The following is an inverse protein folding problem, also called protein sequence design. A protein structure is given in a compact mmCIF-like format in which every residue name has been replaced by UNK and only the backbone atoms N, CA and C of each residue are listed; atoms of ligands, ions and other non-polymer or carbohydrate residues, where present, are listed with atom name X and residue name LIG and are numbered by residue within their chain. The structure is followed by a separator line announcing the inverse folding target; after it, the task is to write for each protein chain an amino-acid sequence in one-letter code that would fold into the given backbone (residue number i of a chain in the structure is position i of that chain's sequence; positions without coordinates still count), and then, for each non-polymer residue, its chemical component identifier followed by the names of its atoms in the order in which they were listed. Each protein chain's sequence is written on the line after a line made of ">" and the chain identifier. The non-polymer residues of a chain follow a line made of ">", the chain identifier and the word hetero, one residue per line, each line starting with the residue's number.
data_IF_552365359374
#
_entry.id   IF_552365359374
#
_cell.length_a   1.000
_cell.length_b   1.000
_cell.length_c   1.000
_cell.angle_alpha   90.00
_cell.angle_beta   90.00
_cell.angle_gamma   90.00
#
_symmetry.space_group_name_H-M   'P 1'
#
loop_
_entity.id
_entity.type
_entity.pdbx_description
1 polymer ?
#
# COMPACT_ATOMS: atom_id res chain seq x y z
N UNK A 1 -10.85 -4.80 -18.72
CA UNK A 1 -9.69 -4.46 -18.75
C UNK A 1 -9.07 -5.11 -17.38
N UNK A 2 -7.55 -5.47 -17.46
CA UNK A 2 -7.06 -6.13 -16.11
C UNK A 2 -7.39 -6.14 -14.75
N UNK A 3 -7.89 -6.46 -14.04
CA UNK A 3 -8.03 -6.03 -12.41
C UNK A 3 -6.69 -6.41 -11.88
N UNK A 4 -6.17 -5.53 -10.75
CA UNK A 4 -5.40 -5.41 -9.88
C UNK A 4 -5.65 -5.31 -8.93
N UNK A 5 -5.52 -5.78 -7.01
CA UNK A 5 -5.85 -5.83 -6.20
C UNK A 5 -5.02 -5.61 -5.25
N UNK A 6 -4.87 -4.64 -4.34
CA UNK A 6 -4.24 -4.66 -2.91
C UNK A 6 -5.10 -4.58 -1.39
N UNK A 7 -4.31 -6.29 -0.75
CA UNK A 7 -5.15 -6.58 -0.27
C UNK A 7 -4.85 -5.78 1.09
N UNK A 8 -6.30 -5.45 1.87
CA UNK A 8 -6.76 -4.78 2.96
C UNK A 8 -6.90 -5.82 4.47
N UNK A 9 -7.11 -5.30 5.42
CA UNK A 9 -7.52 -6.15 6.78
C UNK A 9 -8.18 -7.21 6.24
N UNK A 10 -9.66 -6.46 5.63
CA UNK A 10 -10.69 -6.75 5.90
C UNK A 10 -11.15 -8.09 4.84
N UNK A 11 -10.19 -8.44 4.05
CA UNK A 11 -9.87 -9.25 3.50
C UNK A 11 -9.39 -10.54 3.99
N UNK A 12 -9.25 -10.19 5.13
CA UNK A 12 -8.79 -11.73 6.01
C UNK A 12 -9.86 -11.85 7.25
N UNK A 13 -10.76 -11.11 7.53
CA UNK A 13 -11.92 -10.85 8.34
C UNK A 13 -12.99 -12.32 7.84
N UNK A 14 -12.35 -13.58 8.07
CA UNK A 14 -13.16 -15.12 7.41
C UNK A 14 -12.56 -15.77 8.58
N UNK A 15 -13.01 -16.50 8.57
CA UNK A 15 -12.94 -17.94 9.09
C UNK A 15 -11.19 -18.09 8.97
N UNK A 16 -10.19 -18.98 10.44
CA UNK A 16 -9.01 -19.27 10.24
C UNK A 16 -8.40 -19.83 9.79
N UNK A 17 -9.44 -20.60 8.80
CA UNK A 17 -9.34 -22.14 7.60
C UNK A 17 -9.21 -21.56 6.58
N UNK A 18 -10.14 -20.23 6.38
CA UNK A 18 -10.07 -19.80 5.14
C UNK A 18 -9.11 -18.32 4.76
N UNK A 19 -8.24 -18.01 5.78
CA UNK A 19 -7.28 -17.11 5.75
C UNK A 19 -6.12 -17.45 4.46
N UNK A 20 -5.79 -18.70 4.11
CA UNK A 20 -4.55 -19.08 3.52
C UNK A 20 -5.93 -19.12 2.13
N UNK A 21 -6.89 -19.19 1.12
CA UNK A 21 -7.73 -19.37 0.62
C UNK A 21 -7.78 -17.72 -0.12
N UNK A 22 -7.63 -16.62 0.74
CA UNK A 22 -7.73 -15.40 0.46
C UNK A 22 -7.53 -15.30 -1.14
N UNK A 23 -6.18 -15.26 -1.16
CA UNK A 23 -5.60 -14.88 -2.62
C UNK A 23 -6.36 -15.64 -3.79
N UNK A 24 -6.43 -16.40 -3.55
CA UNK A 24 -6.87 -17.72 -4.67
C UNK A 24 -8.78 -16.64 -4.83
N UNK A 25 -9.20 -16.81 -3.70
CA UNK A 25 -10.29 -16.17 -3.72
C UNK A 25 -10.26 -15.26 -4.65
N UNK A 26 -9.52 -13.73 -4.51
CA UNK A 26 -9.44 -13.10 -5.25
C UNK A 26 -8.75 -12.92 -6.52
N UNK A 27 -8.78 -14.02 -6.78
CA UNK A 27 -8.12 -14.21 -8.40
C UNK A 27 -6.40 -14.00 -8.48
N UNK A 28 -5.77 -13.64 -7.49
CA UNK A 28 -4.76 -12.85 -7.58
C UNK A 28 -3.48 -14.23 -7.39
N UNK A 29 -2.22 -14.23 -8.03
CA UNK A 29 -1.17 -15.26 -8.22
C UNK A 29 -0.15 -14.80 -6.65
N UNK A 30 0.09 -13.70 -6.41
CA UNK A 30 0.94 -13.43 -5.36
C UNK A 30 -0.01 -12.19 -4.20
N UNK A 31 0.07 -12.19 -3.34
CA UNK A 31 -0.08 -10.79 -2.50
C UNK A 31 0.20 -9.57 -2.49
N UNK A 32 1.65 -10.05 -3.38
CA UNK A 32 2.40 -8.12 -3.64
C UNK A 32 3.07 -8.52 -4.90
N UNK A 33 3.15 -8.08 -6.14
CA UNK A 33 3.63 -8.13 -7.50
C UNK A 33 3.76 -6.62 -8.00
N UNK A 34 4.13 -6.98 -9.25
CA UNK A 34 4.60 -5.32 -9.97
C UNK A 34 4.10 -5.76 -11.69
N UNK A 35 4.00 -4.68 -12.07
CA UNK A 35 3.95 -4.67 -13.40
C UNK A 35 4.27 -3.21 -14.08
N UNK A 36 4.41 -3.36 -15.40
CA UNK A 36 5.12 -1.74 -16.15
C UNK A 36 3.82 -1.83 -17.32
N UNK A 37 3.11 -0.68 -17.13
CA UNK A 37 2.56 0.19 -18.96
C UNK A 37 3.37 1.63 -19.13
N UNK A 38 4.19 1.42 -20.63
CA UNK A 38 5.13 2.19 -20.81
C UNK A 38 6.24 2.53 -20.00
N UNK A 39 6.29 3.80 -19.88
CA UNK A 39 7.39 4.35 -18.72
C UNK A 39 7.15 4.48 -17.59
N UNK A 40 5.90 3.56 -16.72
CA UNK A 40 5.42 3.19 -15.66
C UNK A 40 5.95 2.00 -15.01
N UNK A 41 6.47 1.78 -13.39
CA UNK A 41 6.04 0.62 -13.04
C UNK A 41 5.30 0.82 -11.51
N UNK A 42 4.12 0.01 -11.71
CA UNK A 42 3.22 0.03 -11.07
C UNK A 42 3.76 -1.13 -9.74
N UNK A 43 3.67 -1.04 -8.65
CA UNK A 43 4.16 -1.88 -7.67
C UNK A 43 2.48 -2.08 -6.22
N UNK A 44 2.70 -3.25 -6.34
CA UNK A 44 1.57 -3.38 -4.97
C UNK A 44 2.07 -4.10 -4.21
N UNK A 45 2.03 -3.54 -2.74
CA UNK A 45 2.36 -4.41 -1.73
C UNK A 45 1.65 -4.51 -0.75
N UNK A 46 2.25 -5.86 0.08
CA UNK A 46 0.76 -6.37 0.90
C UNK A 46 1.20 -5.60 2.47
N UNK A 47 0.85 -4.83 3.02
CA UNK A 47 0.77 -4.87 4.35
C UNK A 47 0.53 -5.27 5.01
N UNK A 48 -0.16 -6.67 5.34
CA UNK A 48 -1.02 -7.86 6.13
C UNK A 48 0.31 -9.40 6.37
N UNK A 49 1.50 -8.76 5.30
CA UNK A 49 2.43 -9.81 5.55
C UNK A 49 3.23 -9.78 6.77
N UNK A 50 3.30 -9.01 7.93
CA UNK A 50 3.20 -9.15 9.11
C UNK A 50 2.04 -8.75 9.64
N UNK A 51 1.37 -8.98 10.51
CA UNK A 51 -0.10 -8.87 11.11
C UNK A 51 -0.85 -9.88 11.76
N UNK A 52 -1.66 -9.54 12.55
CA UNK A 52 -2.58 -10.74 13.25
C UNK A 52 -3.81 -10.68 12.96
N UNK A 53 -4.09 -10.42 11.25
CA UNK A 53 -5.84 -10.78 11.35
C UNK A 53 -5.51 -11.62 10.26
N UNK A 54 -4.14 -11.66 9.23
CA UNK A 54 -3.84 -12.35 7.88
C UNK A 54 -4.02 -13.42 8.26
N UNK A 55 -3.40 -13.85 9.27
CA UNK A 55 -3.05 -15.32 9.54
C UNK A 55 -3.74 -15.89 11.17
N UNK A 56 -3.87 -17.58 10.75
CA UNK A 56 -4.97 -18.27 11.41
C UNK A 56 -4.22 -18.36 12.97
N UNK A 57 -4.86 -17.57 14.46
CA UNK A 57 -4.46 -17.70 16.07
C UNK A 57 -3.53 -18.67 15.45
N UNK A 58 -2.65 -18.53 16.35
CA UNK A 58 -1.05 -19.20 16.73
C UNK A 58 -0.97 -19.74 15.72
N UNK A 59 -0.45 -19.59 14.58
CA UNK A 59 0.31 -19.94 13.23
C UNK A 59 1.89 -19.19 13.92
N UNK A 60 2.79 -20.38 12.80
CA UNK A 60 3.89 -19.63 13.54
C UNK A 60 3.89 -17.88 12.78
N UNK A 61 3.63 -17.77 11.74
CA UNK A 61 3.28 -16.34 11.31
C UNK A 61 2.62 -15.37 12.36
N UNK A 62 1.44 -16.00 12.89
CA UNK A 62 0.94 -14.58 14.00
C UNK A 62 1.55 -14.93 14.92
N UNK A 63 2.57 -15.70 15.26
CA UNK A 63 3.82 -16.11 16.44
C UNK A 63 4.74 -14.73 15.88
N UNK A 64 5.02 -14.65 14.89
CA UNK A 64 6.13 -14.06 13.96
C UNK A 64 5.83 -12.33 14.43
N UNK A 65 4.40 -12.00 13.92
CA UNK A 65 3.91 -10.57 14.32
C UNK A 65 3.80 -10.32 16.00
N UNK A 66 3.31 -11.25 16.51
CA UNK A 66 3.14 -10.92 17.98
C UNK A 66 4.79 -10.50 18.37
N UNK A 67 5.95 -11.23 18.03
CA UNK A 67 7.18 -11.00 18.48
C UNK A 67 7.74 -9.93 17.62
N UNK A 68 7.40 -9.47 16.46
CA UNK A 68 7.93 -7.90 15.79
C UNK A 68 6.93 -6.98 16.43
N UNK A 69 5.70 -7.22 16.74
CA UNK A 69 5.15 -5.73 17.45
C UNK A 69 5.84 -5.78 18.89
N UNK A 70 5.71 -6.98 19.63
CA UNK A 70 6.79 -6.70 20.80
C UNK A 70 7.87 -6.12 20.96
N UNK A 71 8.84 -6.34 20.09
CA UNK A 71 10.29 -5.80 19.97
C UNK A 71 10.67 -5.06 19.77
N UNK A 72 9.92 -4.38 18.29
CA UNK A 72 9.88 -3.23 17.93
C UNK A 72 9.12 -2.51 18.97
N UNK A 73 8.43 -2.31 20.15
CA UNK A 73 7.49 -1.69 20.86
C UNK A 73 6.43 -0.89 20.34
N UNK A 74 5.73 -1.47 19.33
CA UNK A 74 5.13 -0.82 18.47
C UNK A 74 3.49 -0.90 19.42
N UNK A 75 3.41 0.47 19.21
CA UNK A 75 2.08 1.42 19.68
C UNK A 75 0.93 1.44 19.09
N UNK A 76 0.94 1.36 17.49
CA UNK A 76 0.14 1.12 16.85
C UNK A 76 -1.06 0.17 16.75
N UNK A 77 -2.25 0.36 16.21
CA UNK A 77 -3.09 -0.28 16.29
C UNK A 77 -2.82 -2.25 15.94
N UNK A 78 -3.33 -2.61 16.48
CA UNK A 78 -3.31 -4.30 16.22
C UNK A 78 -4.19 -4.84 14.66
N UNK A 79 -4.82 -3.86 14.35
CA UNK A 79 -5.49 -4.10 13.19
C UNK A 79 -4.72 -2.83 11.86
N UNK A 80 -3.84 -2.58 11.98
CA UNK A 80 -2.85 -2.20 10.51
C UNK A 80 -1.78 -3.83 10.78
N UNK A 81 -0.50 -3.58 9.63
CA UNK A 81 0.39 -4.28 9.65
C UNK A 81 1.61 -3.87 9.37
N UNK A 82 2.73 -4.24 8.89
CA UNK A 82 3.58 -4.15 8.28
C UNK A 82 4.05 -5.00 7.36
N UNK A 83 5.09 -4.31 6.42
CA UNK A 83 5.92 -5.37 5.04
C UNK A 83 6.62 -6.09 5.61
N UNK A 84 7.07 -7.27 5.47
CA UNK A 84 8.09 -8.29 6.05
C UNK A 84 9.31 -7.70 5.43
N UNK A 85 10.88 -8.22 6.03
CA UNK A 85 11.48 -7.91 5.24
C UNK A 85 12.05 -8.57 3.88
N UNK A 86 11.65 -9.77 3.62
CA UNK A 86 11.26 -10.07 2.48
C UNK A 86 10.94 -9.58 1.39
N UNK A 87 10.03 -9.44 1.55
CA UNK A 87 8.52 -8.02 0.60
C UNK A 87 9.96 -6.78 0.83
N UNK A 88 10.53 -5.84 1.60
CA UNK A 88 11.35 -5.21 1.80
C UNK A 88 12.16 -5.17 0.78
N UNK A 89 12.82 -6.49 1.01
CA UNK A 89 14.08 -6.87 0.08
C UNK A 89 13.83 -7.02 -1.49
N UNK A 90 12.85 -7.15 -1.81
CA UNK A 90 12.03 -7.61 -3.04
C UNK A 90 11.50 -5.92 -3.69
N UNK A 91 10.77 -5.26 -2.65
CA UNK A 91 10.76 -3.98 -3.17
C UNK A 91 11.68 -3.31 -3.65
N UNK A 92 13.42 -3.40 -2.93
CA UNK A 92 14.24 -2.35 -3.36
C UNK A 92 14.85 -2.92 -4.27
N UNK A 93 15.52 -4.14 -4.99
CA UNK A 93 15.28 -4.82 -5.90
C UNK A 93 14.62 -4.33 -7.55
N UNK A 94 12.98 -3.65 -7.23
CA UNK A 94 12.35 -3.64 -7.54
C UNK A 94 12.24 -2.25 -8.18
N UNK A 95 12.78 -1.20 -7.16
CA UNK A 95 13.51 -0.08 -7.22
C UNK A 95 14.38 0.55 -8.07
N UNK A 96 15.33 -0.13 -7.59
CA UNK A 96 16.88 -0.45 -8.34
C UNK A 96 16.64 -0.46 -10.04
N UNK A 97 15.44 -1.45 -10.15
CA UNK A 97 15.29 -2.25 -11.48
C UNK A 97 14.68 -0.97 -12.20
N UNK A 98 13.75 0.11 -11.90
CA UNK A 98 12.92 0.61 -12.10
C UNK A 98 13.92 2.26 -12.55
N UNK A 99 15.14 2.33 -11.52
CA UNK A 99 15.72 3.92 -11.80
C UNK A 99 16.85 3.13 -12.89
N UNK A 100 17.18 1.93 -13.04
CA UNK A 100 18.02 1.85 -13.91
C UNK A 100 17.91 1.93 -15.51
N UNK A 101 16.40 1.26 -15.71
CA UNK A 101 15.52 1.53 -16.85
C UNK A 101 15.07 3.08 -17.00
N UNK A 102 14.95 3.83 -15.84
CA UNK A 102 14.84 4.93 -16.17
C UNK A 102 13.23 5.43 -16.30
N UNK A 103 12.52 4.31 -15.32
CA UNK A 103 10.87 3.78 -15.51
C UNK A 103 10.44 4.91 -14.18
N UNK A 104 9.37 5.67 -14.01
CA UNK A 104 8.49 6.10 -12.80
C UNK A 104 7.46 5.02 -11.91
N UNK A 105 7.70 5.00 -10.60
CA UNK A 105 6.76 3.75 -9.99
C UNK A 105 5.80 4.46 -9.34
N UNK A 106 4.71 4.11 -9.25
CA UNK A 106 3.58 4.41 -8.45
C UNK A 106 3.71 3.16 -7.73
N UNK A 107 3.42 3.07 -6.51
CA UNK A 107 3.51 1.89 -4.92
C UNK A 107 1.85 2.16 -4.83
N UNK A 108 0.98 1.25 -4.41
CA UNK A 108 -0.33 0.90 -4.41
C UNK A 108 0.00 0.04 -3.21
N UNK A 109 -0.76 0.38 -1.50
CA UNK A 109 -1.25 -0.80 -0.79
C UNK A 109 -2.05 -0.47 0.20
N UNK A 110 -2.79 -1.24 0.68
CA UNK A 110 -3.61 -1.26 1.70
C UNK A 110 -3.74 0.02 2.23
N UNK A 111 -2.37 -0.12 3.06
CA UNK A 111 -2.11 1.16 4.44
C UNK A 111 -1.31 1.95 4.12
N UNK A 112 -1.79 3.32 4.68
CA UNK A 112 -0.86 4.46 4.32
C UNK A 112 0.65 4.26 5.17
N UNK A 113 1.35 5.13 4.63
CA UNK A 113 3.11 5.60 5.63
C UNK A 113 2.89 7.11 5.98
N UNK A 114 2.44 8.00 5.45
CA UNK A 114 2.61 9.41 5.16
C UNK A 114 1.27 10.14 4.89
N UNK A 115 1.27 11.53 5.62
CA UNK A 115 1.46 11.83 6.67
C UNK A 115 1.02 10.75 7.83
N UNK A 116 1.67 11.30 9.42
CA UNK A 116 1.46 10.52 10.25
C UNK A 116 0.30 10.11 10.70
N UNK A 117 -0.38 8.92 10.76
CA UNK A 117 -1.68 8.52 11.51
C UNK A 117 -1.66 7.44 12.13
N UNK A 118 -2.85 7.19 12.77
CA UNK A 118 -2.81 5.82 13.69
C UNK A 118 -2.97 4.74 12.52
N UNK A 119 -3.55 4.82 11.70
CA UNK A 119 -3.61 4.07 10.59
C UNK A 119 -2.43 3.65 9.80
N UNK A 120 -1.21 4.20 9.91
CA UNK A 120 0.04 3.59 8.98
C UNK A 120 0.36 2.33 9.39
N UNK A 121 0.81 1.58 8.34
CA UNK A 121 1.75 0.97 8.49
C UNK A 121 2.74 0.82 10.02
N UNK A 122 3.07 -0.53 10.41
CA UNK A 122 3.65 -0.53 11.46
C UNK A 122 5.63 -0.03 11.53
N UNK A 123 5.83 -0.44 9.69
CA UNK A 123 6.90 -0.18 9.80
C UNK A 123 6.97 1.14 8.47
N UNK A 124 6.31 2.54 8.75
CA UNK A 124 5.88 3.27 7.64
C UNK A 124 7.61 3.66 7.55
N UNK A 125 8.04 4.01 8.58
CA UNK A 125 9.44 5.47 8.76
C UNK A 125 10.01 4.16 7.61
N UNK A 126 10.65 3.01 7.84
CA UNK A 126 11.44 2.37 7.05
C UNK A 126 10.85 1.99 5.99
N UNK A 127 10.16 2.06 5.25
CA UNK A 127 9.23 1.97 3.68
C UNK A 127 9.15 3.78 3.15
N UNK A 128 8.66 4.12 4.18
CA UNK A 128 9.49 6.03 3.81
C UNK A 128 10.85 6.21 3.24
N UNK A 129 11.73 5.75 4.13
CA UNK A 129 13.44 6.01 3.99
C UNK A 129 13.72 4.85 2.55
N UNK A 130 12.94 3.93 2.51
CA UNK A 130 13.05 3.09 1.39
C UNK A 130 12.73 3.92 0.27
N UNK A 131 12.03 4.55 0.13
CA UNK A 131 11.63 5.25 -1.00
C UNK A 131 12.16 6.21 -1.61
N UNK A 132 12.97 7.55 -0.64
CA UNK A 132 13.99 8.53 0.02
C UNK A 132 15.18 7.65 -0.94
N UNK A 133 15.37 6.70 -1.59
CA UNK A 133 16.81 6.66 -1.46
C UNK A 133 16.24 6.65 -3.18
N UNK A 134 15.34 6.10 -3.87
CA UNK A 134 14.96 6.04 -5.12
C UNK A 134 14.04 7.16 -5.61
N UNK A 135 14.85 8.32 -6.52
CA UNK A 135 14.43 9.21 -7.59
C UNK A 135 13.32 8.85 -8.38
N UNK A 136 13.18 7.53 -8.86
CA UNK A 136 12.08 6.61 -9.33
C UNK A 136 11.02 7.13 -8.71
N UNK A 137 10.95 6.92 -7.21
CA UNK A 137 9.18 6.30 -6.85
C UNK A 137 8.42 8.10 -6.56
N UNK A 138 7.88 7.76 -7.78
CA UNK A 138 6.89 9.24 -7.83
C UNK A 138 5.48 9.37 -6.69
N UNK A 139 4.78 8.22 -6.39
CA UNK A 139 3.22 8.08 -5.36
C UNK A 139 3.22 7.46 -4.65
N UNK A 140 3.09 7.06 -3.66
CA UNK A 140 2.57 6.04 -2.74
C UNK A 140 0.84 6.35 -2.71
N UNK A 141 -0.34 5.50 -2.89
CA UNK A 141 -1.39 5.50 -3.32
C UNK A 141 -2.12 4.46 -2.44
N UNK A 142 -3.06 4.67 -1.33
CA UNK A 142 -3.23 3.96 -0.67
C UNK A 142 -4.83 4.21 0.19
N UNK A 143 -5.93 3.27 1.35
CA UNK A 143 -6.62 3.42 1.71
C UNK A 143 -6.72 3.23 3.27
N UNK A 144 -7.22 2.32 3.70
CA UNK A 144 -7.33 2.12 5.08
C UNK A 144 -7.96 2.93 5.90
N UNK A 145 -7.67 4.61 5.85
CA UNK A 145 -8.11 5.68 6.69
C UNK A 145 -9.28 6.10 5.28
N UNK A 146 -10.24 5.46 5.97
CA UNK A 146 -11.18 5.81 5.11
C UNK A 146 -11.81 7.49 5.11
N UNK A 147 -11.17 8.55 5.77
CA UNK A 147 -11.50 9.99 5.86
C UNK A 147 -10.33 10.82 4.54
N UNK A 148 -9.74 9.87 3.62
CA UNK A 148 -8.52 9.99 3.24
C UNK A 148 -7.60 11.12 3.36
N UNK A 149 -6.47 11.46 2.97
CA UNK A 149 -5.29 12.11 3.74
C UNK A 149 -4.42 12.40 2.53
N UNK A 150 -3.59 13.64 2.66
CA UNK A 150 -2.84 13.64 1.18
C UNK A 150 -1.49 14.60 2.21
N UNK A 151 -0.41 13.76 1.60
CA UNK A 151 1.04 14.50 1.69
C UNK A 151 2.18 14.55 0.50
N UNK A 152 2.83 15.53 0.79
CA UNK A 152 4.42 15.53 0.07
C UNK A 152 5.49 15.32 0.59
N UNK A 153 6.41 14.06 0.74
CA UNK A 153 7.97 14.78 1.28
C UNK A 153 8.90 14.04 0.14
N UNK A 154 10.05 14.98 0.17
CA UNK A 154 11.18 14.51 -0.89
C UNK A 154 10.40 14.30 -2.28
N UNK A 155 9.12 14.90 -2.46
CA UNK A 155 9.08 14.74 -4.49
C UNK A 155 7.99 13.51 -4.26
N UNK A 156 8.14 12.84 -3.69
CA UNK A 156 6.91 11.53 -3.15
C UNK A 156 5.17 12.02 -3.03
N UNK A 157 4.68 11.80 -3.46
CA UNK A 157 3.07 12.14 -2.99
C UNK A 157 2.59 10.91 -2.44
N UNK A 158 1.54 11.17 -1.39
CA UNK A 158 1.93 10.32 -0.19
C UNK A 158 -0.21 10.07 -0.73
N UNK A 159 -0.96 9.23 -1.32
CA UNK A 159 -2.64 9.52 -1.23
C UNK A 159 -3.19 8.56 -0.26
N UNK A 160 -4.06 9.15 0.37
CA UNK A 160 -4.80 8.32 1.16
C UNK A 160 -6.25 8.16 0.50
N UNK A 161 -6.72 7.46 -0.49
CA UNK A 161 -8.31 7.71 -1.27
C UNK A 161 -9.33 7.38 -0.37
N UNK A 162 -10.30 8.34 0.07
CA UNK A 162 -11.49 8.24 0.95
C UNK A 162 -12.13 6.88 1.14
N UNK A 163 -12.48 5.92 2.06
CA UNK A 163 -13.40 4.88 1.77
C UNK A 163 -15.12 5.19 1.00
N UNK A 164 -15.27 4.20 0.46
CA UNK A 164 -16.74 3.92 0.01
C UNK A 164 -17.71 3.47 0.65
N UNK A 165 -17.09 3.16 1.96
CA UNK A 165 -18.26 2.32 2.84
C UNK A 165 -18.85 3.06 4.32
N UNK A 166 -18.47 4.97 4.44
CA UNK A 166 -18.77 5.66 5.01
C UNK A 166 -19.97 6.19 4.93
N UNK A 167 -20.54 6.45 3.84
CA UNK A 167 -22.08 6.89 3.64
C UNK A 167 -22.53 6.36 2.38
N UNK A 168 -23.54 6.82 1.64
CA UNK A 168 -24.40 6.42 0.72
C UNK A 168 -23.64 6.94 -0.74
N UNK A 169 -23.11 7.69 -0.52
CA UNK A 169 -22.24 8.86 -1.42
C UNK A 169 -20.70 7.88 -2.18
N UNK A 170 -20.58 7.49 -2.83
CA UNK A 170 -19.60 6.91 -3.30
C UNK A 170 -17.93 7.64 -3.56
N UNK A 171 -17.35 6.53 -3.01
CA UNK A 171 -15.81 7.66 -3.27
C UNK A 171 -14.66 6.90 -4.41
N UNK A 172 -14.54 7.50 -5.26
CA UNK A 172 -13.14 6.43 -5.87
C UNK A 172 -12.48 7.79 -7.05
N UNK A 173 -11.56 7.37 -7.15
CA UNK A 173 -10.59 8.09 -8.92
C UNK A 173 -11.00 7.57 -9.99
N UNK A 174 -10.32 9.00 -10.67
CA UNK A 174 -9.13 7.77 -11.72
C UNK A 174 -8.06 8.50 -12.20
N UNK A 175 -6.77 8.19 -11.75
CA UNK A 175 -5.75 8.78 -12.25
C UNK A 175 -5.23 9.00 -13.23
N UNK A 176 -4.86 9.44 -13.83
CA UNK A 176 -4.54 9.64 -15.06
C UNK A 176 -2.63 10.16 -15.14
N UNK A 177 -2.20 9.35 -15.97
CA UNK A 177 -0.64 10.06 -16.25
C UNK A 177 -0.50 10.57 -17.35
N UNK A 178 -0.01 11.82 -17.06
CA UNK A 178 0.25 13.21 -17.78
C UNK A 178 2.10 13.32 -18.24
N UNK A 179 2.64 13.94 -18.98
CA UNK A 179 3.63 14.43 -18.51
C UNK A 179 4.27 15.91 -17.78
N UNK A 180 4.80 15.45 -16.70
CA UNK A 180 4.77 16.03 -15.30
C UNK A 180 4.26 16.05 -14.49
N UNK A 181 2.91 15.32 -14.37
CA UNK A 181 1.91 15.16 -13.14
C UNK A 181 1.55 13.84 -13.57
N UNK A 182 0.32 13.14 -12.14
CA UNK A 182 -0.82 12.39 -12.07
C UNK A 182 -1.78 13.16 -11.95
N UNK A 183 -2.66 13.39 -12.97
CA UNK A 183 -4.24 14.04 -12.33
C UNK A 183 -5.02 12.96 -12.06
N UNK A 184 -5.38 13.17 -10.56
CA UNK A 184 -6.73 12.40 -9.75
C UNK A 184 -7.95 13.21 -10.07
N UNK A 185 -8.49 12.90 -10.69
CA UNK A 185 -9.70 12.67 -11.15
C UNK A 185 -10.72 12.09 -10.01
N UNK A 186 -11.06 12.93 -9.18
CA UNK A 186 -12.19 12.27 -8.07
C UNK A 186 -13.88 12.34 -8.21
N UNK A 187 -14.41 11.04 -7.83
CA UNK A 187 -15.88 11.02 -8.07
C UNK A 187 -16.29 11.07 -6.46
N UNK A 188 -17.52 11.53 -6.27
CA UNK A 188 -18.18 11.46 -5.02
C UNK A 188 -17.89 12.14 -4.00
N UNK A 189 -17.30 11.96 -3.22
CA UNK A 189 -16.61 12.19 -1.94
C UNK A 189 -15.34 12.83 -2.18
N UNK A 190 -14.86 12.09 -3.14
CA UNK A 190 -13.16 11.68 -3.37
C UNK A 190 -12.96 13.16 -3.89
N UNK A 191 -12.27 14.25 -3.76
CA UNK A 191 -11.70 15.68 -4.13
C UNK A 191 -10.57 15.40 -5.31
N UNK A 192 -11.17 16.02 -6.21
CA UNK A 192 -9.71 16.11 -7.59
C UNK A 192 -8.46 16.83 -6.71
N UNK A 193 -7.10 16.05 -7.81
CA UNK A 193 -5.66 16.46 -7.67
C UNK A 193 -5.23 16.42 -8.68
N UNK A 194 -4.12 18.03 -8.63
CA UNK A 194 -2.88 17.72 -9.27
C UNK A 194 -1.73 17.21 -8.71
N UNK A 195 -1.11 15.67 -8.88
CA UNK A 195 -0.01 15.80 -8.43
C UNK A 195 1.67 16.37 -9.55
N UNK A 196 1.95 17.53 -9.28
CA UNK A 196 3.58 17.51 -10.02
C UNK A 196 4.55 16.94 -9.78
N UNK A 197 5.02 16.32 -10.69
CA UNK A 197 6.00 15.38 -10.75
C UNK A 197 7.17 15.83 -10.42
N UNK A 198 8.38 16.08 -10.03
CA UNK A 198 9.49 16.27 -10.31
C UNK A 198 10.90 15.58 -10.28
#
# INVERSE_FOLDING_TARGET
>A
MPAYHALGNHDFEVADELKGKVVERMGMKSKYYEFSVKDWRFVVLDGNDVSFHAYPKNSPKYKDAERYYRENKIRSPRWNGAVGSEQVAWLRKILQKAEKQKEQVAVFCHFPVYPADPHNLWNAGEIISLFEEFSCVKAYINGHNHKGKYGQKNGIHYLTLKGMVETEDNAYSIISVHQGKLKVTGYGREPERSLLLK
#
